data_IF_754232968210
#
_entry.id   IF_754232968210
#
_cell.length_a   1.000
_cell.length_b   1.000
_cell.length_c   1.000
_cell.angle_alpha   90.00
_cell.angle_beta   90.00
_cell.angle_gamma   90.00
#
_symmetry.space_group_name_H-M   'P 1'
#
loop_
_entity.id
_entity.type
_entity.pdbx_description
1 polymer ?
#
# COMPACT_ATOMS: atom_id res chain seq x y z
N UNK A 1 10.00 -11.26 -1.77
CA UNK A 1 11.33 -10.17 -2.21
C UNK A 1 12.57 -10.81 -2.21
N UNK A 2 13.03 -11.67 -1.18
CA UNK A 2 14.21 -12.03 -1.21
C UNK A 2 14.43 -13.32 -2.31
N UNK A 3 13.51 -14.18 -2.54
CA UNK A 3 13.64 -15.30 -3.63
C UNK A 3 13.97 -14.71 -5.13
N UNK A 4 15.34 -14.86 -5.80
CA UNK A 4 15.56 -14.33 -7.08
C UNK A 4 15.20 -15.54 -8.29
N UNK A 5 13.89 -16.07 -8.08
CA UNK A 5 13.13 -16.52 -8.98
C UNK A 5 11.59 -16.63 -8.19
N UNK A 6 10.50 -16.65 -8.99
CA UNK A 6 8.80 -16.16 -9.38
C UNK A 6 8.65 -17.97 -9.01
N UNK A 7 8.05 -18.45 -8.05
CA UNK A 7 7.25 -19.76 -7.63
C UNK A 7 6.35 -19.99 -8.87
N UNK A 8 6.04 -21.18 -9.23
CA UNK A 8 5.01 -21.80 -10.41
C UNK A 8 3.94 -22.10 -9.87
N UNK A 9 2.47 -21.76 -10.68
CA UNK A 9 1.45 -23.03 -10.02
C UNK A 9 0.62 -22.28 -8.97
N UNK A 10 -0.45 -23.05 -8.86
CA UNK A 10 -0.83 -22.58 -7.76
C UNK A 10 -0.56 -23.09 -6.15
N UNK A 11 -0.97 -22.57 -5.35
CA UNK A 11 -0.50 -22.36 -3.83
C UNK A 11 -1.51 -22.58 -2.97
N UNK A 12 -1.32 -24.12 -2.27
CA UNK A 12 -1.86 -24.37 -1.24
C UNK A 12 -1.89 -24.15 0.15
N UNK A 13 -0.54 -23.47 0.39
CA UNK A 13 0.45 -23.61 1.87
C UNK A 13 1.69 -22.44 1.76
N UNK A 14 1.15 -21.29 2.88
CA UNK A 14 2.01 -20.37 2.65
C UNK A 14 2.37 -20.27 4.01
N UNK A 15 3.74 -19.35 4.45
CA UNK A 15 3.56 -18.76 5.68
C UNK A 15 3.34 -17.15 6.03
N UNK A 16 2.49 -17.09 6.19
CA UNK A 16 1.80 -15.50 6.86
C UNK A 16 1.15 -15.37 5.60
N UNK A 17 1.12 -15.76 4.51
CA UNK A 17 0.85 -15.20 3.11
C UNK A 17 0.58 -16.26 2.18
N UNK A 18 -0.18 -16.22 0.80
CA UNK A 18 -0.16 -16.92 -0.32
C UNK A 18 1.29 -16.16 -1.32
N UNK A 19 1.64 -17.26 -1.52
CA UNK A 19 2.92 -16.66 -2.46
C UNK A 19 2.35 -16.06 -3.92
N UNK A 20 3.35 -15.11 -4.27
CA UNK A 20 2.85 -14.71 -5.74
C UNK A 20 3.34 -15.45 -6.80
N UNK A 21 2.19 -15.84 -7.36
CA UNK A 21 2.66 -17.02 -8.81
C UNK A 21 1.67 -15.87 -9.83
N UNK A 22 1.85 -16.52 -11.38
CA UNK A 22 1.17 -16.23 -12.33
C UNK A 22 0.30 -16.83 -11.86
N UNK A 23 0.08 -18.24 -11.64
CA UNK A 23 -1.39 -19.18 -11.68
C UNK A 23 -2.45 -18.34 -10.63
N UNK A 24 -1.89 -18.05 -9.68
CA UNK A 24 -2.33 -17.59 -8.15
C UNK A 24 -2.98 -16.33 -8.60
N UNK A 25 -2.62 -15.22 -9.75
CA UNK A 25 -2.89 -13.74 -10.16
C UNK A 25 -4.32 -14.43 -10.55
N UNK A 26 -4.31 -14.95 -12.13
CA UNK A 26 -4.81 -15.54 -12.95
C UNK A 26 -6.39 -15.78 -11.99
N UNK A 27 -6.08 -17.09 -11.11
CA UNK A 27 -7.49 -17.69 -10.40
C UNK A 27 -8.20 -16.51 -9.49
N UNK A 28 -6.99 -15.61 -8.76
CA UNK A 28 -7.78 -14.13 -8.09
C UNK A 28 -8.40 -13.44 -9.16
N UNK A 29 -7.97 -13.16 -9.98
CA UNK A 29 -8.46 -12.01 -10.62
C UNK A 29 -9.82 -12.40 -11.91
N UNK A 30 -9.92 -14.00 -12.25
CA UNK A 30 -11.16 -15.08 -12.76
C UNK A 30 -12.33 -14.74 -11.34
N UNK A 31 -12.05 -14.86 -10.11
CA UNK A 31 -12.98 -14.96 -9.30
C UNK A 31 -13.31 -13.85 -8.72
N UNK A 32 -12.62 -12.25 -9.28
CA UNK A 32 -12.78 -11.13 -8.62
C UNK A 32 -13.77 -10.47 -9.92
N UNK A 33 -13.48 -11.23 -11.42
CA UNK A 33 -13.91 -10.56 -12.31
C UNK A 33 -15.75 -11.70 -12.49
N UNK A 34 -15.95 -12.48 -11.48
CA UNK A 34 -17.16 -12.85 -11.15
C UNK A 34 -18.22 -12.18 -10.40
N UNK A 35 -17.15 -12.26 -8.82
CA UNK A 35 -17.97 -11.08 -8.08
C UNK A 35 -17.95 -9.33 -8.63
N UNK A 36 -17.24 -9.28 -9.37
CA UNK A 36 -17.35 -7.98 -10.15
C UNK A 36 -18.73 -7.82 -10.98
N UNK A 37 -18.98 -9.01 -11.61
CA UNK A 37 -20.27 -9.37 -12.66
C UNK A 37 -21.69 -8.83 -11.75
N UNK A 38 -21.39 -9.80 -10.79
CA UNK A 38 -22.56 -10.14 -9.85
C UNK A 38 -22.87 -8.68 -8.97
N UNK A 39 -21.62 -7.99 -8.83
CA UNK A 39 -21.96 -6.69 -7.60
C UNK A 39 -22.03 -5.22 -8.61
N UNK A 40 -22.06 -5.38 -10.15
CA UNK A 40 -22.11 -4.32 -10.81
C UNK A 40 -20.70 -2.90 -10.39
N UNK A 41 -19.90 -3.74 -9.92
CA UNK A 41 -19.00 -2.90 -9.74
C UNK A 41 -17.21 -3.70 -10.00
N UNK A 42 -16.70 -2.98 -10.52
CA UNK A 42 -14.94 -3.34 -10.26
C UNK A 42 -14.51 -3.30 -9.73
N UNK A 43 -14.00 -4.99 -8.80
CA UNK A 43 -13.01 -5.23 -7.77
C UNK A 43 -11.62 -5.12 -8.32
N UNK A 44 -10.96 -4.37 -8.18
CA UNK A 44 -9.30 -4.58 -8.40
C UNK A 44 -8.46 -5.05 -7.21
N UNK A 45 -7.41 -5.58 -8.38
CA UNK A 45 -6.75 -7.10 -7.67
C UNK A 45 -5.05 -5.83 -7.48
N UNK A 46 -4.69 -6.39 -5.84
CA UNK A 46 -3.63 -5.69 -5.51
C UNK A 46 -2.67 -6.87 -5.20
N UNK A 47 -0.88 -6.94 -5.44
CA UNK A 47 -0.30 -7.44 -4.97
C UNK A 47 1.36 -6.75 -4.66
N UNK A 48 2.31 -7.06 -4.51
CA UNK A 48 3.57 -6.77 -4.30
C UNK A 48 4.62 -7.57 -5.25
N UNK A 49 5.39 -6.25 -6.16
CA UNK A 49 6.27 -6.34 -7.32
C UNK A 49 7.68 -6.70 -6.63
N UNK A 50 7.58 -5.48 -5.22
CA UNK A 50 9.00 -5.41 -4.24
C UNK A 50 10.22 -6.91 -4.26
N UNK A 51 10.84 -6.85 -4.75
CA UNK A 51 12.12 -8.21 -4.64
C UNK A 51 13.12 -7.77 -5.71
N UNK A 52 13.85 -9.06 -5.53
CA UNK A 52 14.75 -9.38 -6.49
C UNK A 52 14.27 -10.05 -7.63
N UNK A 53 13.11 -10.39 -7.71
CA UNK A 53 12.33 -10.35 -8.56
C UNK A 53 11.16 -9.34 -9.65
N UNK A 54 11.35 -8.13 -8.83
CA UNK A 54 10.29 -7.21 -9.46
C UNK A 54 10.20 -6.90 -11.29
N UNK A 55 11.19 -7.12 -11.88
CA UNK A 55 10.39 -7.27 -13.34
C UNK A 55 9.48 -8.21 -13.45
N UNK A 56 10.09 -9.36 -13.08
CA UNK A 56 9.03 -10.67 -13.67
C UNK A 56 7.87 -10.51 -12.76
N UNK A 57 7.85 -10.14 -11.52
CA UNK A 57 6.55 -9.97 -10.88
C UNK A 57 5.65 -8.58 -11.63
N UNK A 58 6.30 -7.38 -12.63
CA UNK A 58 5.56 -6.69 -13.14
C UNK A 58 5.15 -7.38 -14.27
N UNK A 59 5.93 -8.27 -14.87
CA UNK A 59 5.06 -8.80 -16.23
C UNK A 59 4.43 -9.61 -16.38
N UNK A 60 4.11 -10.82 -15.21
CA UNK A 60 2.92 -11.17 -15.13
C UNK A 60 1.91 -10.75 -14.15
N UNK A 61 2.24 -9.47 -13.63
CA UNK A 61 0.96 -8.63 -12.92
C UNK A 61 0.45 -8.08 -14.17
N UNK A 62 1.02 -7.61 -15.46
CA UNK A 62 0.47 -6.91 -16.16
C UNK A 62 -0.27 -8.00 -17.52
N UNK A 63 0.64 -9.42 -17.56
CA UNK A 63 -0.28 -10.56 -18.40
C UNK A 63 -1.48 -10.69 -17.78
N UNK A 64 -1.95 -10.95 -16.09
CA UNK A 64 -2.35 -11.34 -15.64
C UNK A 64 -3.83 -10.14 -15.53
N UNK A 65 -3.39 -8.92 -15.69
CA UNK A 65 -4.21 -8.12 -15.62
C UNK A 65 -4.08 -7.09 -14.17
N UNK A 66 -3.52 -7.49 -13.33
CA UNK A 66 -3.63 -6.74 -12.41
C UNK A 66 -3.74 -5.52 -11.96
N UNK A 67 -4.52 -4.71 -11.09
CA UNK A 67 -4.65 -3.30 -11.02
C UNK A 67 -3.60 -2.18 -10.32
N UNK A 68 -3.20 -3.21 -9.60
CA UNK A 68 -2.30 -2.27 -8.56
C UNK A 68 -1.31 -3.13 -8.49
N UNK A 69 0.33 -2.65 -7.73
CA UNK A 69 1.44 -3.03 -7.11
C UNK A 69 1.99 -2.72 -6.36
N UNK A 70 2.46 -3.26 -5.28
CA UNK A 70 3.89 -2.22 -4.23
C UNK A 70 4.93 -2.22 -4.98
N UNK A 71 5.10 -1.18 -5.66
CA UNK A 71 6.14 -0.97 -6.55
C UNK A 71 7.12 0.21 -5.76
N UNK A 72 8.26 0.35 -5.02
CA UNK A 72 8.68 1.30 -4.45
C UNK A 72 10.49 1.37 -4.49
N UNK A 73 11.18 2.45 -4.83
CA UNK A 73 12.38 2.36 -5.22
C UNK A 73 13.52 1.63 -3.99
N UNK A 74 12.89 2.25 -3.24
CA UNK A 74 14.08 2.36 -1.74
C UNK A 74 13.67 1.14 -0.83
N UNK A 75 12.21 0.31 -1.01
CA UNK A 75 12.52 -0.69 0.09
C UNK A 75 13.38 -1.91 -0.20
N UNK A 76 13.91 -2.01 -1.22
CA UNK A 76 14.22 -3.44 -0.83
C UNK A 76 15.95 -2.96 -0.91
N UNK A 77 16.34 -1.74 -0.65
CA UNK A 77 17.77 -1.59 -0.36
C UNK A 77 17.63 -1.72 1.39
N UNK A 78 16.42 -0.96 1.64
CA UNK A 78 16.56 -0.15 3.21
C UNK A 78 15.71 -1.44 4.18
N UNK A 79 14.85 -2.26 3.87
CA UNK A 79 14.07 -3.04 4.96
C UNK A 79 14.41 -4.56 4.00
N UNK A 80 15.28 -4.55 3.25
CA UNK A 80 15.74 -6.49 2.40
C UNK A 80 16.97 -6.12 2.37
N UNK A 81 18.02 -5.24 2.84
CA UNK A 81 19.75 -5.34 2.52
C UNK A 81 19.50 -5.98 1.06
N UNK A 82 19.21 -5.43 0.34
CA UNK A 82 19.03 -6.11 -1.59
C UNK A 82 19.78 -4.66 -1.76
N UNK A 83 21.28 -5.31 -2.82
CA UNK A 83 22.26 -4.51 -3.67
C UNK A 83 21.41 -2.92 -4.31
N UNK A 84 21.97 -1.68 -3.77
CA UNK A 84 21.08 -0.33 -4.25
C UNK A 84 21.57 -0.09 -5.73
N UNK A 85 22.35 -1.09 -6.55
CA UNK A 85 22.74 -0.42 -8.20
C UNK A 85 21.19 -1.39 -8.42
N UNK A 86 21.01 -3.10 -8.31
CA UNK A 86 20.21 -3.85 -8.15
C UNK A 86 18.97 -3.58 -8.51
N UNK A 87 18.40 -2.83 -7.27
CA UNK A 87 17.20 -2.68 -6.81
C UNK A 87 16.53 -1.36 -8.03
N UNK A 88 17.33 -0.54 -8.42
CA UNK A 88 17.32 0.69 -9.01
C UNK A 88 17.06 0.18 -10.27
N UNK A 89 18.07 -0.69 -11.00
CA UNK A 89 17.96 -1.49 -12.38
C UNK A 89 16.10 -1.98 -12.60
N UNK A 90 16.16 -2.89 -11.39
CA UNK A 90 15.01 -3.45 -11.66
C UNK A 90 13.44 -2.97 -11.50
N UNK A 91 13.32 -1.63 -10.26
CA UNK A 91 12.40 -1.11 -10.35
C UNK A 91 12.40 0.03 -11.48
N UNK A 92 12.90 0.26 -12.41
CA UNK A 92 13.54 1.33 -13.65
C UNK A 92 12.25 0.05 -14.51
N UNK A 93 12.91 -1.16 -14.28
CA UNK A 93 12.20 -1.79 -15.71
C UNK A 93 10.73 -2.02 -15.40
N UNK A 94 10.53 -2.66 -14.16
CA UNK A 94 9.45 -2.94 -13.89
C UNK A 94 8.59 -1.87 -14.06
N UNK A 95 8.36 -0.45 -13.57
CA UNK A 95 7.70 0.57 -13.34
C UNK A 95 7.73 0.57 -14.54
N UNK A 96 8.22 0.71 -16.27
CA UNK A 96 8.18 1.00 -17.40
C UNK A 96 6.70 -0.19 -17.86
N UNK A 97 7.06 -1.44 -17.34
CA UNK A 97 6.06 -2.53 -17.28
C UNK A 97 4.24 -1.48 -16.75
N UNK A 98 4.47 -1.56 -15.41
CA UNK A 98 3.38 -1.04 -15.01
C UNK A 98 2.48 0.49 -15.54
N UNK A 99 3.31 1.24 -15.89
CA UNK A 99 3.24 2.22 -16.82
C UNK A 99 2.74 1.68 -18.26
N UNK A 100 3.40 0.86 -18.91
CA UNK A 100 2.76 0.32 -20.09
C UNK A 100 0.71 -0.45 -19.79
N UNK A 101 1.15 -1.64 -19.03
CA UNK A 101 -0.08 -2.54 -18.62
C UNK A 101 -1.19 -1.21 -17.90
N UNK A 102 -0.78 -0.56 -17.41
CA UNK A 102 -2.05 0.98 -16.86
C UNK A 102 -2.23 0.38 -15.21
N UNK A 103 -0.98 -0.24 -14.80
CA UNK A 103 -1.33 -0.37 -13.37
C UNK A 103 -0.70 0.70 -12.25
N UNK A 104 -1.47 0.92 -11.27
CA UNK A 104 -0.93 1.93 -10.09
C UNK A 104 -0.01 1.63 -9.06
N UNK A 105 0.96 1.96 -9.64
CA UNK A 105 1.69 1.54 -8.43
C UNK A 105 1.61 1.88 -7.00
N UNK A 106 1.84 1.25 -6.01
CA UNK A 106 1.80 1.63 -4.28
C UNK A 106 2.96 1.38 -3.63
N UNK A 107 3.59 2.79 -2.87
CA UNK A 107 5.00 2.97 -2.56
C UNK A 107 4.44 2.38 -0.90
N UNK A 108 5.83 2.58 -0.43
CA UNK A 108 5.93 2.05 1.09
C UNK A 108 6.58 3.16 2.20
N UNK A 109 5.97 4.07 2.49
CA UNK A 109 6.29 4.59 3.50
C UNK A 109 5.92 4.65 4.79
N UNK A 110 4.53 3.67 4.76
CA UNK A 110 4.49 2.73 6.25
C UNK A 110 5.61 2.31 6.90
N UNK A 111 6.36 1.72 6.23
CA UNK A 111 7.77 1.17 6.58
C UNK A 111 8.84 2.20 7.47
N UNK A 112 8.31 3.42 7.06
CA UNK A 112 9.52 4.41 7.85
C UNK A 112 9.02 4.47 9.92
N UNK A 113 7.21 5.15 9.18
CA UNK A 113 6.52 5.45 10.46
C UNK A 113 6.33 4.06 11.39
N UNK A 114 6.57 3.09 11.14
CA UNK A 114 6.18 1.66 11.68
C UNK A 114 7.21 1.40 12.87
N UNK A 115 8.84 1.72 12.48
CA UNK A 115 9.91 1.34 13.17
C UNK A 115 10.19 2.51 14.05
N UNK A 116 10.34 3.93 13.56
CA UNK A 116 10.77 4.97 14.24
C UNK A 116 10.01 6.04 14.68
N UNK A 117 9.86 7.32 15.04
CA UNK A 117 9.17 8.41 15.68
C UNK A 117 8.65 8.87 14.97
N UNK A 118 7.28 8.86 14.57
CA UNK A 118 6.64 9.33 13.29
C UNK A 118 6.46 11.18 13.30
N UNK A 119 7.13 11.83 14.54
CA UNK A 119 6.55 12.88 14.34
C UNK A 119 7.90 13.54 13.93
N UNK A 120 9.29 12.76 13.87
CA UNK A 120 10.76 13.11 13.58
C UNK A 120 10.88 12.38 12.52
N UNK A 121 9.95 11.34 11.72
CA UNK A 121 10.48 10.97 10.22
C UNK A 121 9.59 11.54 9.50
N UNK A 122 8.75 12.33 9.87
CA UNK A 122 8.04 13.20 8.62
C UNK A 122 8.48 13.43 7.53
N UNK A 123 9.63 14.09 7.68
CA UNK A 123 10.50 14.70 6.54
C UNK A 123 10.77 13.49 5.51
N UNK A 124 10.72 12.74 6.10
CA UNK A 124 11.54 11.05 5.30
C UNK A 124 10.77 10.29 4.83
N UNK A 125 9.37 10.61 5.47
CA UNK A 125 8.27 9.91 4.08
C UNK A 125 7.93 11.39 2.93
N UNK A 126 7.44 12.31 3.17
CA UNK A 126 8.19 13.24 1.69
C UNK A 126 9.13 13.57 0.96
N UNK A 127 10.56 12.98 1.44
CA UNK A 127 11.47 13.31 0.55
C UNK A 127 11.35 11.96 0.29
N UNK A 128 10.65 10.20 0.50
CA UNK A 128 10.54 9.41 -0.11
C UNK A 128 9.77 9.42 -1.19
N UNK A 129 8.45 9.70 -0.41
CA UNK A 129 7.23 10.28 -1.93
C UNK A 129 7.53 10.79 -2.97
N UNK A 130 8.77 11.97 -2.96
CA UNK A 130 9.45 12.87 -3.81
C UNK A 130 10.06 12.12 -5.04
N UNK A 131 11.23 11.54 -3.91
CA UNK A 131 12.13 10.65 -4.90
C UNK A 131 11.20 9.57 -5.84
N UNK A 132 9.76 9.07 -5.09
CA UNK A 132 9.07 7.58 -5.60
C UNK A 132 8.61 8.49 -6.89
N UNK A 133 8.35 9.93 -7.08
CA UNK A 133 7.55 10.57 -8.18
C UNK A 133 8.14 10.56 -9.14
N UNK A 134 9.66 11.33 -8.56
CA UNK A 134 10.52 11.30 -10.06
C UNK A 134 11.04 10.48 -10.61
N UNK A 135 11.19 8.77 -9.93
CA UNK A 135 11.87 7.93 -10.74
C UNK A 135 10.30 6.91 -11.55
N UNK A 136 9.61 7.51 -11.16
CA UNK A 136 7.94 6.76 -11.27
C UNK A 136 7.89 7.57 -12.85
N UNK A 137 7.96 8.62 -12.92
CA UNK A 137 7.99 9.48 -14.42
C UNK A 137 9.08 9.32 -15.28
N UNK A 138 10.52 9.31 -14.73
CA UNK A 138 11.55 8.72 -15.14
C UNK A 138 11.10 7.35 -16.33
N UNK A 139 10.26 6.21 -15.30
CA UNK A 139 10.08 4.79 -16.01
C UNK A 139 8.55 5.39 -16.56
N UNK A 140 8.24 6.41 -17.06
CA UNK A 140 6.85 7.07 -17.51
C UNK A 140 5.57 6.52 -17.12
N UNK A 141 5.14 6.41 -15.94
CA UNK A 141 4.46 6.88 -15.44
C UNK A 141 3.61 7.76 -15.35
N UNK A 142 2.53 7.98 -15.43
CA UNK A 142 1.57 9.11 -15.26
C UNK A 142 1.03 9.69 -13.73
N UNK A 143 0.90 10.75 -13.19
CA UNK A 143 0.63 10.89 -12.27
C UNK A 143 -1.06 9.92 -11.31
N UNK A 144 -2.01 9.73 -11.99
CA UNK A 144 -2.86 8.75 -12.13
C UNK A 144 -3.05 7.70 -11.56
N UNK A 145 -1.25 7.29 -11.88
CA UNK A 145 -0.64 5.82 -11.49
C UNK A 145 0.26 5.63 -10.83
N UNK A 146 0.22 6.85 -9.61
CA UNK A 146 0.69 6.96 -8.14
C UNK A 146 0.23 6.87 -6.96
N UNK A 147 0.44 5.78 -6.54
CA UNK A 147 -0.70 5.87 -5.32
C UNK A 147 0.79 5.90 -4.22
N UNK A 148 1.05 6.86 -3.86
CA UNK A 148 2.02 7.42 -3.08
C UNK A 148 1.18 7.04 -1.79
N UNK A 149 2.00 6.89 -0.80
CA UNK A 149 1.60 6.08 0.60
C UNK A 149 2.61 7.08 1.78
N UNK A 150 1.50 7.18 2.54
CA UNK A 150 1.28 7.59 3.96
C UNK A 150 0.52 7.39 4.35
N UNK A 151 1.04 7.50 5.95
CA UNK A 151 0.26 6.76 7.00
C UNK A 151 -0.13 7.69 8.29
N UNK A 152 -1.22 6.94 8.97
CA UNK A 152 -1.26 7.58 10.61
C UNK A 152 -1.07 6.90 11.85
N UNK A 153 0.32 7.41 11.85
CA UNK A 153 1.48 6.78 12.56
C UNK A 153 1.75 7.60 14.16
N UNK A 154 1.39 8.81 14.30
CA UNK A 154 1.82 9.54 15.27
C UNK A 154 1.08 8.37 16.69
N UNK A 155 1.79 9.02 18.01
CA UNK A 155 0.95 8.25 18.99
C UNK A 155 0.35 9.17 19.43
N UNK A 156 -1.08 8.60 19.43
CA UNK A 156 -2.26 9.09 19.69
C UNK A 156 -2.13 9.78 21.35
N UNK A 157 -1.07 9.31 22.22
CA UNK A 157 -0.84 10.03 23.85
C UNK A 157 0.19 11.39 23.49
N UNK A 158 0.42 11.88 22.13
CA UNK A 158 1.42 13.14 21.90
C UNK A 158 0.18 14.38 21.83
N UNK A 159 -0.08 14.94 22.74
CA UNK A 159 -0.49 16.59 22.66
C UNK A 159 -0.77 16.93 21.11
N UNK A 160 -2.30 17.04 20.65
CA UNK A 160 -2.33 17.45 19.08
C UNK A 160 -2.13 16.68 18.32
N UNK A 161 -1.81 15.28 18.59
CA UNK A 161 -1.30 14.20 17.62
C UNK A 161 -2.34 14.31 16.69
N UNK A 162 -3.54 14.48 16.09
CA UNK A 162 -4.76 14.52 15.63
C UNK A 162 -4.59 15.83 14.57
N UNK A 163 -4.12 17.08 14.85
CA UNK A 163 -3.63 17.73 13.95
C UNK A 163 -2.29 17.66 13.18
N UNK A 164 -1.15 17.10 14.04
CA UNK A 164 -0.23 16.69 13.05
C UNK A 164 -0.29 16.21 11.92
N UNK A 165 -1.27 15.07 12.14
CA UNK A 165 -1.98 13.52 11.17
C UNK A 165 -1.92 14.43 10.07
N UNK A 166 -3.56 15.33 10.32
CA UNK A 166 -4.08 15.78 9.35
C UNK A 166 -3.61 17.00 8.72
N UNK A 167 -2.44 17.78 9.49
CA UNK A 167 -1.17 18.43 8.60
C UNK A 167 -0.69 18.03 7.45
N UNK A 168 0.16 16.86 7.93
CA UNK A 168 0.93 16.01 7.25
C UNK A 168 -0.30 15.55 5.53
N UNK A 169 -1.09 14.83 6.48
CA UNK A 169 -2.12 14.19 5.23
C UNK A 169 -2.85 15.11 4.29
N UNK A 170 -2.79 16.07 4.72
CA UNK A 170 -2.88 17.66 3.80
C UNK A 170 -1.46 18.22 3.35
N UNK A 171 -0.62 18.49 3.83
CA UNK A 171 1.21 18.53 2.65
C UNK A 171 0.99 17.51 1.71
N UNK A 172 0.83 16.09 1.83
CA UNK A 172 0.69 15.20 1.03
C UNK A 172 0.03 15.34 0.05
N UNK A 173 -1.59 15.77 0.34
CA UNK A 173 -2.33 15.85 -1.00
C UNK A 173 -1.85 17.23 -1.87
N UNK A 174 -1.29 18.14 -1.01
CA UNK A 174 -1.13 19.63 -1.56
C UNK A 174 0.02 19.33 -2.67
N UNK A 175 1.09 18.56 -1.92
CA UNK A 175 2.27 18.31 -2.76
C UNK A 175 1.75 17.30 -3.99
N UNK A 176 0.70 16.65 -4.05
CA UNK A 176 0.52 15.44 -4.89
C UNK A 176 -0.93 15.62 -5.45
N UNK A 177 -1.20 16.95 -6.16
CA UNK A 177 -2.90 16.79 -6.18
C UNK A 177 -3.63 16.40 -7.59
N UNK A 178 -2.34 15.25 -8.51
CA UNK A 178 -3.64 14.10 -9.33
C UNK A 178 -3.30 12.46 -8.91
N UNK A 179 -2.05 12.55 -8.05
CA UNK A 179 -1.83 11.38 -7.72
C UNK A 179 -3.20 10.75 -6.45
N UNK A 180 -3.68 9.32 -7.01
CA UNK A 180 -4.23 8.59 -6.07
C UNK A 180 -3.69 8.42 -4.81
N UNK A 181 -3.57 9.00 -3.83
CA UNK A 181 -2.77 9.06 -3.03
C UNK A 181 -3.02 7.65 -1.93
N UNK A 182 -2.60 6.81 -1.47
CA UNK A 182 -2.54 5.69 -0.60
C UNK A 182 -2.47 6.19 1.08
N UNK A 183 -3.53 5.91 1.47
CA UNK A 183 -3.39 6.53 2.84
C UNK A 183 -3.41 5.27 3.95
N UNK A 184 -2.70 5.07 4.88
CA UNK A 184 -2.63 3.48 5.93
C UNK A 184 -2.64 3.98 7.15
N UNK A 185 -3.75 2.75 7.48
CA UNK A 185 -4.61 2.86 8.99
C UNK A 185 -3.23 2.99 10.09
N UNK A 186 -3.06 3.48 11.31
CA UNK A 186 -2.45 3.09 12.79
C UNK A 186 -2.46 1.60 12.63
N UNK A 187 -1.40 1.37 12.87
CA UNK A 187 -0.70 -0.01 13.32
C UNK A 187 -0.07 -0.23 14.74
N UNK A 188 1.36 0.72 14.90
CA UNK A 188 2.57 1.03 15.72
C UNK A 188 1.25 1.09 17.25
N UNK A 189 0.51 1.98 17.19
CA UNK A 189 -0.29 2.00 18.35
C UNK A 189 -1.48 1.19 18.72
N UNK A 190 -1.58 0.64 17.97
CA UNK A 190 -3.07 -0.37 17.93
C UNK A 190 -2.44 -1.08 18.75
N UNK A 191 -3.59 -1.66 19.78
CA UNK A 191 -3.45 -2.93 20.91
C UNK A 191 -4.37 -3.95 20.88
N UNK A 192 -4.57 -4.72 21.86
CA UNK A 192 -5.74 -5.85 22.14
C UNK A 192 -7.16 -4.87 22.77
N UNK A 193 -6.88 -3.87 22.82
CA UNK A 193 -7.87 -2.58 23.31
C UNK A 193 -8.38 -2.19 22.00
N UNK A 194 -9.93 -3.21 21.45
CA UNK A 194 -10.40 -3.38 20.29
C UNK A 194 -11.42 -2.30 20.19
N UNK A 195 -11.90 -1.49 21.67
CA UNK A 195 -12.38 0.05 21.11
C UNK A 195 -12.00 0.86 20.88
N UNK A 196 -10.68 1.09 21.99
CA UNK A 196 -9.96 2.58 21.50
C UNK A 196 -9.27 2.42 20.16
N UNK A 197 -9.02 0.73 19.38
CA UNK A 197 -8.64 0.79 17.97
C UNK A 197 -9.50 1.20 17.41
N UNK A 198 -10.76 0.88 17.33
CA UNK A 198 -12.12 1.65 16.18
C UNK A 198 -12.35 2.81 16.70
N UNK A 199 -11.93 3.67 17.97
CA UNK A 199 -11.95 4.57 17.52
C UNK A 199 -11.48 5.60 16.77
N UNK A 200 -10.06 5.08 17.20
CA UNK A 200 -8.66 5.51 16.47
C UNK A 200 -8.42 5.13 14.57
N UNK A 201 -9.03 4.00 14.19
CA UNK A 201 -9.60 4.39 12.41
C UNK A 201 -11.03 5.04 12.26
N UNK A 202 -11.47 5.69 13.23
CA UNK A 202 -12.59 6.78 12.78
C UNK A 202 -11.96 7.78 12.91
N UNK A 203 -10.63 8.55 13.56
CA UNK A 203 -10.00 9.19 13.28
C UNK A 203 -9.47 9.28 12.24
N UNK A 204 -8.59 8.41 11.63
CA UNK A 204 -7.94 8.09 10.86
C UNK A 204 -8.92 8.46 9.74
N UNK A 205 -9.87 7.36 9.64
CA UNK A 205 -10.94 7.68 8.50
C UNK A 205 -11.73 9.42 8.17
N UNK A 206 -11.57 9.94 9.48
CA UNK A 206 -11.83 11.50 9.47
C UNK A 206 -10.81 12.30 8.27
N UNK A 207 -9.77 12.23 8.68
CA UNK A 207 -8.39 12.71 8.15
C UNK A 207 -8.55 12.23 6.87
N UNK A 208 -8.41 11.21 6.61
CA UNK A 208 -8.96 10.84 5.17
C UNK A 208 -9.61 11.32 4.55
N UNK A 209 -11.12 11.71 5.06
CA UNK A 209 -11.92 12.43 4.22
C UNK A 209 -12.23 13.71 4.01
N UNK A 210 -11.55 14.71 5.19
CA UNK A 210 -10.93 15.53 5.07
C UNK A 210 -9.75 16.05 4.16
N UNK A 211 -9.23 15.25 4.03
CA UNK A 211 -8.28 15.76 2.97
C UNK A 211 -8.06 15.36 1.16
N UNK A 212 -8.97 14.44 1.54
CA UNK A 212 -9.68 13.99 -0.28
C UNK A 212 -8.45 12.67 -0.77
N UNK A 213 -7.92 12.29 0.49
CA UNK A 213 -7.10 10.63 0.07
C UNK A 213 -7.73 9.77 -1.05
N UNK A 214 -6.68 8.95 -1.48
CA UNK A 214 -7.49 8.70 -3.18
C UNK A 214 -7.82 7.05 -2.75
N UNK A 215 -6.85 6.20 -2.16
CA UNK A 215 -6.66 5.00 -1.79
C UNK A 215 -6.50 4.56 -0.60
N UNK A 216 -7.64 4.47 0.20
CA UNK A 216 -8.29 4.43 1.96
C UNK A 216 -7.61 2.66 2.19
N UNK A 217 -6.76 2.75 2.75
CA UNK A 217 -5.95 1.43 3.30
C UNK A 217 -7.20 1.03 4.91
N UNK A 218 -8.37 0.30 4.63
CA UNK A 218 -8.68 0.30 5.81
C UNK A 218 -8.57 -0.28 7.19
N UNK A 219 -8.71 0.59 8.44
CA UNK A 219 -7.89 -0.26 9.45
C UNK A 219 -9.01 -1.17 10.11
N UNK A 220 -8.10 -1.94 11.18
CA UNK A 220 -8.77 -2.69 11.91
C UNK A 220 -8.68 -2.67 13.59
N UNK A 221 -10.01 -2.82 13.90
CA UNK A 221 -9.85 -2.86 15.13
C UNK A 221 -9.13 -3.68 16.42
N UNK A 222 -9.09 -4.36 15.34
CA UNK A 222 -8.06 -5.84 15.40
C UNK A 222 -6.34 -6.04 14.95
N UNK A 223 -6.06 -4.95 14.57
CA UNK A 223 -4.78 -4.95 14.12
C UNK A 223 -3.86 -5.37 14.42
N UNK A 224 -3.76 -5.47 16.07
CA UNK A 224 -2.86 -6.09 16.81
C UNK A 224 -2.78 -7.38 17.43
N UNK A 225 -3.89 -8.19 17.20
CA UNK A 225 -4.57 -9.07 17.51
C UNK A 225 -4.32 -10.07 16.26
N UNK A 226 -4.75 -10.35 15.16
CA UNK A 226 -5.09 -11.10 14.30
C UNK A 226 -5.74 -10.76 13.15
N UNK A 227 -5.30 -11.22 11.75
CA UNK A 227 -5.74 -11.30 10.88
C UNK A 227 -7.38 -11.09 10.45
N UNK A 228 -8.18 -10.00 10.40
CA UNK A 228 -9.39 -9.85 10.80
C UNK A 228 -10.40 -10.79 9.88
N UNK A 229 -11.56 -11.00 10.80
CA UNK A 229 -12.44 -12.12 10.62
C UNK A 229 -13.58 -11.08 10.19
N UNK A 230 -14.52 -11.87 9.93
CA UNK A 230 -15.84 -11.32 8.75
C UNK A 230 -16.78 -10.05 9.41
N UNK A 231 -16.38 -10.27 10.99
CA UNK A 231 -17.01 -9.52 11.95
C UNK A 231 -16.35 -8.10 11.68
N UNK A 232 -14.85 -8.42 11.61
CA UNK A 232 -13.64 -6.98 12.20
C UNK A 232 -14.09 -6.44 10.56
N UNK A 233 -13.93 -6.85 9.47
CA UNK A 233 -14.18 -6.19 7.98
C UNK A 233 -15.70 -5.12 8.27
N UNK A 234 -16.94 -6.16 8.48
CA UNK A 234 -18.33 -5.61 8.37
C UNK A 234 -17.83 -3.89 9.06
N UNK A 235 -17.52 -4.32 10.83
CA UNK A 235 -17.30 -3.19 11.74
C UNK A 235 -16.79 -2.21 11.29
N UNK A 236 -15.23 -2.59 10.56
CA UNK A 236 -14.23 -1.62 9.71
C UNK A 236 -15.19 -0.85 8.48
N UNK A 237 -15.96 -1.29 7.69
CA UNK A 237 -16.60 -0.90 6.82
C UNK A 237 -17.95 0.18 7.46
N UNK A 238 -19.02 -0.49 8.21
CA UNK A 238 -19.69 0.71 8.96
C UNK A 238 -19.16 2.30 9.66
N UNK A 239 -17.71 1.39 9.99
CA UNK A 239 -16.77 3.12 10.45
C UNK A 239 -16.44 3.83 9.73
N UNK A 240 -16.10 3.28 8.41
CA UNK A 240 -15.34 3.89 7.19
C UNK A 240 -16.87 4.94 6.69
N UNK A 241 -18.27 4.32 6.69
CA UNK A 241 -19.05 4.90 6.06
C UNK A 241 -19.48 5.66 6.78
N UNK A 242 -19.78 6.15 8.05
CA UNK A 242 -20.17 6.85 9.00
C UNK A 242 -19.85 8.23 9.18
#
# INVERSE_FOLDING_TARGET
>A
SLLDYVPEGATREGFAGTYATQENFRLMRAALDESSRELGRYVRLTNYASGLCMPEMATLAGLERLDMMLNDSMYGILFRDINPVRTFVDQRFSRQVHARAGIIINTGEDNYLTTADAVDEAHTVTVSQLLNEFFAHEAGLADWQLGLGHAFEINPDVPESLRLELAHALLARELFPDAPLKWMPPTKHMTGDVFRGNLLDGFFNLVGTLTGQGILLVGMMTEAVVTPWLSDRDIALQNVRY
#
